data_IF_813743488343
#
_entry.id   IF_813743488343
#
_cell.length_a   1.000
_cell.length_b   1.000
_cell.length_c   1.000
_cell.angle_alpha   90.00
_cell.angle_beta   90.00
_cell.angle_gamma   90.00
#
_symmetry.space_group_name_H-M   'P 1'
#
loop_
_entity.id
_entity.type
_entity.pdbx_description
1 polymer ?
#
# COMPACT_ATOMS: atom_id res chain seq x y z
N UNK A 1 -43.90 13.02 33.93
CA UNK A 1 -44.27 11.60 32.98
C UNK A 1 -42.92 11.80 32.48
N UNK A 2 -42.32 10.34 32.98
CA UNK A 2 -40.83 9.74 32.72
C UNK A 2 -40.98 8.90 31.77
N UNK A 3 -41.50 8.70 30.67
CA UNK A 3 -41.46 7.36 29.95
C UNK A 3 -40.76 7.13 28.70
N UNK A 4 -39.48 8.45 28.32
CA UNK A 4 -39.17 8.30 27.13
C UNK A 4 -37.52 7.91 27.37
N UNK A 5 -37.25 7.99 28.46
CA UNK A 5 -35.65 8.06 28.78
C UNK A 5 -35.35 6.28 29.26
N UNK A 6 -36.41 5.68 29.81
CA UNK A 6 -36.28 3.82 29.87
C UNK A 6 -36.99 3.54 28.66
N UNK A 7 -37.35 3.93 27.62
CA UNK A 7 -37.03 2.92 26.08
C UNK A 7 -35.98 3.09 24.97
N UNK A 8 -35.41 4.69 25.41
CA UNK A 8 -33.87 4.72 24.87
C UNK A 8 -33.25 4.01 25.89
N UNK A 9 -33.03 3.55 26.48
CA UNK A 9 -31.88 3.15 27.81
C UNK A 9 -32.15 1.39 27.14
N UNK A 10 -33.08 1.38 26.99
CA UNK A 10 -33.80 -0.63 27.06
C UNK A 10 -33.29 -0.77 25.69
N UNK A 11 -33.32 0.54 24.85
CA UNK A 11 -33.13 -0.16 23.27
C UNK A 11 -32.24 0.06 23.06
N UNK A 12 -31.32 0.63 23.56
CA UNK A 12 -29.97 0.93 23.46
C UNK A 12 -29.21 -0.75 24.27
N UNK A 13 -29.95 -0.80 25.16
CA UNK A 13 -29.47 -2.09 25.63
C UNK A 13 -29.82 -4.04 25.13
N UNK A 14 -30.46 -3.75 23.98
CA UNK A 14 -31.15 -4.64 23.40
C UNK A 14 -30.62 -4.47 21.87
N UNK A 15 -29.77 -3.71 21.67
CA UNK A 15 -29.30 -3.43 20.33
C UNK A 15 -28.11 -4.01 19.94
N UNK A 16 -27.47 -4.38 18.81
CA UNK A 16 -26.10 -5.72 18.52
C UNK A 16 -24.90 -4.83 18.68
N UNK A 17 -25.03 -3.14 18.68
CA UNK A 17 -24.15 -2.58 19.25
C UNK A 17 -24.17 -2.13 20.85
N UNK A 18 -25.30 -2.48 21.27
CA UNK A 18 -25.21 -1.85 22.71
C UNK A 18 -24.14 -3.43 23.32
N UNK A 19 -24.50 -4.40 22.76
CA UNK A 19 -23.74 -6.13 23.39
C UNK A 19 -22.64 -5.70 22.81
N UNK A 20 -21.65 -5.32 21.72
CA UNK A 20 -20.68 -4.89 21.10
C UNK A 20 -19.97 -3.84 22.16
N UNK A 21 -20.63 -2.46 21.91
CA UNK A 21 -19.69 -1.87 23.29
C UNK A 21 -19.47 -2.73 25.01
N UNK A 22 -20.31 -3.22 25.68
CA UNK A 22 -20.36 -3.83 26.49
C UNK A 22 -19.18 -5.16 26.88
N UNK A 23 -19.38 -5.77 25.32
CA UNK A 23 -17.87 -7.11 25.25
C UNK A 23 -16.50 -6.08 25.20
N UNK A 24 -16.57 -5.04 24.49
CA UNK A 24 -15.58 -4.66 23.96
C UNK A 24 -14.62 -3.23 25.50
N UNK A 25 -15.59 -3.56 26.20
CA UNK A 25 -15.34 -2.77 27.40
C UNK A 25 -14.51 -3.69 28.88
N UNK A 26 -15.82 -4.89 28.25
CA UNK A 26 -15.14 -6.11 29.33
C UNK A 26 -14.02 -6.37 29.02
N UNK A 27 -13.65 -6.85 27.74
CA UNK A 27 -12.36 -7.11 27.02
C UNK A 27 -10.80 -6.47 27.50
N UNK A 28 -11.36 -4.80 27.65
CA UNK A 28 -9.86 -4.13 28.02
C UNK A 28 -9.87 -3.99 29.20
N UNK A 29 -10.76 -4.22 30.35
CA UNK A 29 -10.37 -4.70 31.69
C UNK A 29 -9.71 -5.76 32.98
N UNK A 30 -9.54 -6.96 31.92
CA UNK A 30 -8.72 -8.22 32.17
C UNK A 30 -7.40 -8.22 31.21
N UNK A 31 -7.24 -8.10 30.70
CA UNK A 31 -5.68 -7.70 29.75
C UNK A 31 -5.00 -6.66 30.39
N UNK A 32 -4.65 -7.06 32.02
CA UNK A 32 -2.94 -6.09 32.27
C UNK A 32 -2.13 -6.39 31.65
N UNK A 33 -1.01 -5.07 31.54
CA UNK A 33 0.45 -5.72 31.09
C UNK A 33 0.64 -6.32 29.80
N UNK A 34 0.66 -5.94 28.57
CA UNK A 34 1.70 -6.18 27.65
C UNK A 34 1.23 -4.99 26.75
N UNK A 35 2.20 -3.96 26.52
CA UNK A 35 2.44 -3.03 25.44
C UNK A 35 3.03 -3.78 24.58
N UNK A 36 1.95 -4.22 23.29
CA UNK A 36 2.62 -4.39 22.09
C UNK A 36 2.16 -3.37 21.63
N UNK A 37 3.25 -2.51 21.73
CA UNK A 37 4.15 -1.97 20.27
C UNK A 37 4.41 -3.08 19.42
N UNK A 38 3.69 -3.37 17.94
CA UNK A 38 3.68 -3.73 16.85
C UNK A 38 5.55 -4.03 16.54
N UNK A 39 6.08 -4.77 17.16
CA UNK A 39 7.55 -5.35 17.08
C UNK A 39 7.24 -5.74 15.47
N UNK A 40 7.20 -5.17 14.90
CA UNK A 40 7.25 -5.19 13.28
C UNK A 40 8.48 -6.12 13.34
N UNK A 41 8.71 -7.64 12.90
CA UNK A 41 10.12 -7.85 12.99
C UNK A 41 11.19 -6.98 12.31
N UNK A 42 12.47 -6.84 12.43
CA UNK A 42 13.40 -6.50 11.82
C UNK A 42 13.26 -7.15 10.43
N UNK A 43 13.05 -6.33 9.73
CA UNK A 43 12.66 -6.67 8.09
C UNK A 43 11.02 -6.72 7.53
N UNK A 44 10.02 -6.21 8.52
CA UNK A 44 8.88 -5.81 7.86
C UNK A 44 8.93 -4.50 8.05
N UNK A 45 9.33 -3.99 9.03
CA UNK A 45 9.23 -2.29 9.33
C UNK A 45 10.07 -1.57 8.93
N UNK A 46 10.71 -1.61 7.30
CA UNK A 46 10.99 -0.50 6.78
C UNK A 46 10.38 0.76 6.81
N UNK A 47 10.69 1.92 8.30
CA UNK A 47 10.15 3.17 7.77
C UNK A 47 10.81 3.86 6.87
N UNK A 48 10.93 3.56 6.08
CA UNK A 48 10.80 3.90 4.12
C UNK A 48 12.47 4.55 4.51
N UNK A 49 13.30 3.45 4.62
CA UNK A 49 14.86 3.22 4.72
C UNK A 49 15.36 2.49 3.52
N UNK A 50 15.26 3.14 1.96
CA UNK A 50 16.02 2.17 0.93
C UNK A 50 17.60 2.02 1.76
N UNK A 51 17.77 0.42 2.30
CA UNK A 51 18.70 0.17 2.70
C UNK A 51 19.34 0.51 3.66
N UNK A 52 19.41 1.44 4.62
CA UNK A 52 19.36 2.06 6.04
C UNK A 52 19.46 3.67 5.38
N UNK A 53 19.22 3.90 4.04
CA UNK A 53 19.28 5.32 3.46
C UNK A 53 17.61 5.81 3.94
N UNK A 54 17.71 7.14 4.69
CA UNK A 54 16.28 7.63 4.81
C UNK A 54 16.78 8.50 2.82
N UNK A 55 15.13 8.13 2.74
CA UNK A 55 15.24 9.53 1.93
C UNK A 55 13.91 10.13 1.71
N UNK A 56 14.17 11.75 1.18
CA UNK A 56 12.84 12.77 1.58
C UNK A 56 12.14 12.59 1.25
N UNK A 57 11.68 11.86 0.21
CA UNK A 57 10.68 11.88 -0.79
C UNK A 57 9.93 10.38 -0.46
N UNK A 58 8.30 10.56 0.22
CA UNK A 58 7.33 9.41 -0.31
C UNK A 58 7.27 8.82 -1.16
N UNK A 59 6.65 7.92 -0.37
CA UNK A 59 6.25 6.29 -0.82
C UNK A 59 5.30 6.52 -2.08
N UNK A 60 5.28 6.10 -3.90
CA UNK A 60 3.97 6.03 -4.23
C UNK A 60 2.98 5.38 -4.03
N UNK A 61 1.51 5.56 -3.61
CA UNK A 61 0.55 4.85 -3.33
C UNK A 61 0.55 3.67 -4.05
N UNK A 62 0.16 2.47 -3.18
CA UNK A 62 0.19 1.56 -3.98
C UNK A 62 -0.92 0.58 -3.31
N UNK A 63 -1.40 -0.76 -4.10
CA UNK A 63 -2.73 -1.06 -3.41
C UNK A 63 -2.49 -2.22 -2.37
N UNK A 64 -1.13 -2.69 -1.82
CA UNK A 64 -0.63 -3.49 -1.31
C UNK A 64 -0.17 -2.36 -0.19
N UNK A 65 -0.36 -1.48 0.28
CA UNK A 65 0.89 -1.01 0.92
C UNK A 65 2.39 0.05 0.12
N UNK A 66 3.24 -1.07 0.30
CA UNK A 66 4.49 -1.09 -0.12
C UNK A 66 4.47 -0.83 -1.87
N UNK A 67 5.11 -0.36 -2.42
CA UNK A 67 5.29 0.48 -3.68
C UNK A 67 5.98 -0.67 -4.15
N UNK A 68 6.03 -1.93 -4.33
CA UNK A 68 6.54 -2.67 -5.25
C UNK A 68 6.12 -2.93 -6.88
N UNK A 69 7.28 -2.50 -7.30
CA UNK A 69 6.90 -2.76 -8.84
C UNK A 69 7.70 -3.97 -9.93
N UNK A 70 7.17 -4.48 -11.08
CA UNK A 70 7.85 -5.07 -11.88
C UNK A 70 8.48 -4.29 -13.08
N UNK A 71 9.11 -4.95 -13.74
CA UNK A 71 10.21 -4.11 -14.73
C UNK A 71 9.55 -3.27 -15.32
N UNK A 72 8.23 -3.43 -15.61
CA UNK A 72 7.48 -2.52 -16.38
C UNK A 72 6.93 -1.56 -15.80
N UNK A 73 6.39 -1.58 -14.67
CA UNK A 73 6.11 -0.37 -13.12
C UNK A 73 4.79 -1.03 -12.66
N UNK A 74 4.40 -2.48 -13.27
CA UNK A 74 2.57 -2.59 -12.54
C UNK A 74 2.84 -3.10 -11.35
N UNK A 75 2.11 -3.16 -10.02
CA UNK A 75 2.22 -2.96 -8.99
C UNK A 75 2.34 -5.14 -9.07
N UNK A 76 3.01 -5.22 -8.14
CA UNK A 76 3.38 -6.27 -7.03
C UNK A 76 3.33 -6.64 -6.09
N UNK A 77 3.32 -7.91 -4.92
CA UNK A 77 3.28 -8.11 -3.86
C UNK A 77 4.15 -8.09 -3.38
N UNK A 78 4.72 -7.24 -2.24
CA UNK A 78 6.07 -6.76 -1.36
C UNK A 78 6.63 -8.78 -1.08
N UNK A 79 5.81 -9.21 -0.46
CA UNK A 79 5.93 -10.72 -0.19
C UNK A 79 6.59 -11.78 -1.29
N UNK A 80 5.84 -11.66 -2.00
CA UNK A 80 6.41 -12.85 -3.03
C UNK A 80 6.64 -12.41 -4.62
N UNK A 81 6.39 -11.06 -4.72
CA UNK A 81 6.48 -10.71 -6.11
C UNK A 81 5.59 -10.94 -6.90
N UNK A 82 4.22 -11.64 -6.50
CA UNK A 82 3.24 -11.84 -7.53
C UNK A 82 2.54 -10.42 -8.09
N UNK A 83 2.05 -10.85 -9.01
CA UNK A 83 1.52 -9.86 -9.77
C UNK A 83 -0.23 -9.42 -9.13
N UNK A 84 -0.51 -8.22 -9.30
CA UNK A 84 -1.80 -7.90 -8.23
C UNK A 84 -2.21 -7.02 -9.17
N UNK A 85 -3.63 -6.59 -9.35
CA UNK A 85 -4.47 -5.64 -9.57
C UNK A 85 -4.39 -4.07 -8.95
N UNK A 86 -5.36 -3.44 -9.15
CA UNK A 86 -5.58 -2.35 -8.83
C UNK A 86 -6.10 -2.28 -7.29
N UNK A 87 -6.70 -3.01 -7.46
CA UNK A 87 -7.12 -3.86 -5.76
C UNK A 87 -6.38 -4.38 -4.91
N UNK A 88 -5.42 -4.88 -5.62
CA UNK A 88 -4.37 -5.34 -4.79
C UNK A 88 -5.06 -7.05 -4.81
N UNK A 89 -5.63 -7.59 -5.30
CA UNK A 89 -5.43 -9.13 -5.34
C UNK A 89 -4.61 -9.95 -6.15
N UNK A 90 -4.56 -11.06 -6.23
CA UNK A 90 -3.40 -11.53 -6.94
C UNK A 90 -4.17 -11.49 -8.73
N UNK A 91 -3.35 -11.77 -9.45
CA UNK A 91 -3.68 -11.81 -10.86
C UNK A 91 -2.47 -12.55 -11.81
N UNK A 92 -3.44 -13.85 -12.14
CA UNK A 92 -2.65 -14.66 -13.22
C UNK A 92 -2.42 -14.03 -14.94
N UNK A 93 -1.49 -14.57 -15.42
CA UNK A 93 -0.66 -13.72 -16.75
C UNK A 93 -1.91 -13.56 -17.81
N UNK A 94 -3.23 -13.99 -17.72
CA UNK A 94 -3.84 -13.19 -18.85
C UNK A 94 -5.16 -12.40 -18.00
N UNK A 95 -4.67 -12.17 -16.67
CA UNK A 95 -4.77 -10.67 -15.38
C UNK A 95 -6.39 -11.11 -14.97
N UNK A 96 -6.68 -12.69 -14.72
CA UNK A 96 -8.20 -13.44 -14.21
C UNK A 96 -7.56 -12.85 -12.72
N UNK A 97 -8.49 -12.48 -11.71
CA UNK A 97 -8.26 -11.89 -10.06
C UNK A 97 -8.13 -13.19 -9.43
N UNK A 98 -7.09 -13.59 -8.71
CA UNK A 98 -7.08 -14.91 -7.92
C UNK A 98 -7.29 -14.69 -6.42
N UNK A 99 -7.84 -15.88 -6.16
CA UNK A 99 -7.44 -15.48 -4.37
C UNK A 99 -5.78 -15.71 -4.04
N UNK A 100 -5.56 -15.81 -2.58
CA UNK A 100 -4.03 -15.98 -1.74
C UNK A 100 -3.62 -17.34 -2.31
N UNK A 101 -4.86 -18.48 -2.55
CA UNK A 101 -4.06 -20.26 -2.59
C UNK A 101 -3.62 -19.88 -4.05
N UNK A 102 -4.38 -18.83 -5.11
CA UNK A 102 -3.95 -18.83 -6.65
C UNK A 102 -5.24 -19.50 -7.37
N UNK A 103 -6.76 -19.70 -7.03
CA UNK A 103 -7.78 -20.22 -7.45
C UNK A 103 -8.62 -18.76 -8.33
N UNK A 104 -9.20 -18.71 -9.37
CA UNK A 104 -9.73 -18.12 -9.55
C UNK A 104 -10.60 -17.10 -9.28
N UNK A 105 -11.08 -16.39 -8.51
CA UNK A 105 -12.32 -15.50 -7.75
C UNK A 105 -13.29 -15.79 -8.62
N UNK A 106 -14.63 -15.90 -8.12
CA UNK A 106 -15.86 -16.08 -8.51
C UNK A 106 -16.40 -15.00 -7.84
N UNK A 107 -18.02 -14.24 -8.49
CA UNK A 107 -19.22 -13.35 -8.42
C UNK A 107 -19.44 -14.61 -7.19
N UNK A 108 -20.91 -14.03 -7.12
CA UNK A 108 -21.22 -14.74 -6.14
C UNK A 108 -22.94 -15.57 -6.73
N UNK A 109 -22.82 -15.53 -7.95
CA UNK A 109 -23.19 -16.78 -8.67
C UNK A 109 -22.42 -17.77 -9.34
N UNK A 110 -21.51 -17.20 -8.82
CA UNK A 110 -20.10 -18.71 -9.13
C UNK A 110 -19.48 -18.54 -10.43
N UNK A 111 -19.48 -17.42 -11.26
CA UNK A 111 -19.12 -16.86 -12.60
C UNK A 111 -18.18 -15.98 -12.17
N UNK A 112 -16.41 -16.76 -12.64
CA UNK A 112 -15.30 -15.89 -13.05
C UNK A 112 -15.61 -14.74 -12.96
N UNK A 113 -14.95 -13.52 -12.15
CA UNK A 113 -14.79 -12.85 -12.41
C UNK A 113 -14.22 -12.54 -13.53
N UNK A 114 -14.46 -11.05 -14.28
CA UNK A 114 -13.34 -10.69 -15.43
C UNK A 114 -12.20 -10.43 -15.29
N UNK A 115 -11.55 -9.98 -16.40
CA UNK A 115 -9.58 -9.54 -16.14
C UNK A 115 -10.31 -8.53 -15.61
N UNK A 116 -9.07 -8.06 -14.18
CA UNK A 116 -8.96 -6.95 -14.04
C UNK A 116 -8.15 -5.96 -14.29
N UNK A 117 -7.99 -5.09 -13.98
CA UNK A 117 -7.36 -3.88 -14.41
C UNK A 117 -6.20 -3.92 -13.98
N UNK A 118 -4.46 -3.49 -14.34
CA UNK A 118 -3.93 -3.53 -13.47
C UNK A 118 -3.00 -2.06 -14.19
N UNK A 119 -2.72 -1.08 -13.50
CA UNK A 119 -2.12 0.32 -13.91
C UNK A 119 -0.54 0.87 -13.55
N UNK A 120 0.05 0.88 -14.11
CA UNK A 120 1.83 1.51 -13.59
C UNK A 120 1.85 2.37 -12.47
N UNK A 121 2.43 1.55 -11.49
CA UNK A 121 2.40 3.00 -10.31
C UNK A 121 2.46 4.38 -10.51
N UNK A 122 3.45 4.65 -11.07
CA UNK A 122 3.52 6.10 -11.39
C UNK A 122 2.39 7.01 -12.06
N UNK A 123 1.73 6.23 -13.19
CA UNK A 123 0.73 6.23 -13.74
C UNK A 123 -0.70 6.28 -13.17
N UNK A 124 -0.97 5.25 -11.79
CA UNK A 124 -2.26 5.41 -11.22
C UNK A 124 -1.76 6.93 -10.43
N UNK A 125 -0.44 6.89 -9.48
CA UNK A 125 -0.20 8.21 -8.74
C UNK A 125 -0.68 9.58 -9.81
N UNK A 126 -0.36 9.68 -11.26
CA UNK A 126 -0.29 10.60 -12.04
C UNK A 126 -2.04 11.06 -12.30
N UNK A 127 -3.12 10.20 -12.13
CA UNK A 127 -4.08 10.29 -12.26
C UNK A 127 -4.48 10.69 -10.98
N UNK A 128 -4.69 10.65 -9.86
CA UNK A 128 -5.30 10.66 -8.45
C UNK A 128 -4.38 12.21 -8.11
N UNK A 129 -3.44 13.11 -8.83
CA UNK A 129 -2.68 13.82 -8.35
C UNK A 129 -2.70 14.97 -9.45
N UNK A 130 -2.76 14.50 -10.51
CA UNK A 130 -3.30 15.58 -11.83
C UNK A 130 -1.94 16.18 -12.31
N UNK A 131 -1.45 14.69 -12.54
CA UNK A 131 0.13 15.26 -13.19
C UNK A 131 0.45 14.38 -14.44
N UNK A 132 1.04 14.86 -15.52
CA UNK A 132 1.99 13.74 -16.75
C UNK A 132 2.80 13.14 -16.04
N UNK A 133 2.94 11.70 -15.86
CA UNK A 133 3.92 11.15 -15.03
C UNK A 133 5.00 10.53 -16.39
N UNK A 134 6.17 10.32 -15.92
CA UNK A 134 7.28 10.05 -16.43
C UNK A 134 8.42 9.27 -14.71
N UNK A 135 8.34 8.09 -16.25
CA UNK A 135 9.90 7.17 -14.77
C UNK A 135 10.86 7.44 -15.48
N UNK A 136 11.58 8.17 -14.76
CA UNK A 136 12.93 8.43 -14.64
C UNK A 136 13.64 8.34 -13.64
N UNK A 137 14.75 8.55 -13.29
CA UNK A 137 15.80 8.59 -12.58
C UNK A 137 15.49 7.32 -11.46
N UNK A 138 16.67 6.57 -11.29
CA UNK A 138 16.99 5.73 -10.39
C UNK A 138 18.40 5.43 -9.36
N UNK A 139 17.98 4.82 -8.09
CA UNK A 139 19.22 4.72 -6.98
C UNK A 139 19.02 3.44 -6.95
N UNK A 140 20.30 2.87 -6.94
CA UNK A 140 20.87 1.46 -6.44
C UNK A 140 21.92 1.49 -5.46
N UNK A 141 21.40 0.26 -4.23
CA UNK A 141 21.75 -0.10 -3.76
C UNK A 141 21.96 -1.47 -3.31
N UNK A 142 23.34 -1.75 -2.49
CA UNK A 142 23.63 -3.22 -2.19
C UNK A 142 22.92 -3.22 -0.90
N UNK A 143 21.75 -4.52 -0.36
CA UNK A 143 21.16 -4.56 0.06
C UNK A 143 20.61 -6.15 0.64
N UNK A 144 21.66 -6.92 1.86
CA UNK A 144 20.85 -8.19 1.92
C UNK A 144 22.24 -9.19 0.76
N UNK A 145 22.71 -8.78 -0.03
CA UNK A 145 23.45 -9.61 -1.06
C UNK A 145 22.88 -9.15 -1.97
N UNK A 146 22.00 -8.10 -2.49
CA UNK A 146 21.14 -8.36 -3.46
C UNK A 146 21.39 -6.32 -3.80
N UNK A 147 21.41 -6.03 -5.07
CA UNK A 147 20.79 -5.02 -5.65
C UNK A 147 19.58 -4.80 -5.56
N UNK A 148 19.06 -3.47 -4.68
CA UNK A 148 17.98 -2.79 -5.00
C UNK A 148 17.72 -1.58 -5.59
N UNK A 149 16.80 -1.13 -6.39
CA UNK A 149 16.46 -0.32 -7.43
C UNK A 149 15.35 0.60 -6.85
N UNK A 150 15.65 1.91 -6.58
CA UNK A 150 14.37 2.92 -6.18
C UNK A 150 14.42 3.60 -7.30
N UNK A 151 13.24 3.69 -7.80
CA UNK A 151 12.51 4.41 -9.08
C UNK A 151 11.70 5.54 -8.89
N UNK A 152 11.84 6.37 -9.59
CA UNK A 152 11.52 8.14 -9.24
C UNK A 152 10.70 8.08 -9.93
N UNK A 153 9.22 8.40 -9.52
CA UNK A 153 8.08 8.93 -10.39
C UNK A 153 7.98 10.40 -10.34
N UNK A 154 8.48 10.80 -11.59
CA UNK A 154 8.65 12.24 -12.25
C UNK A 154 7.67 12.86 -12.56
N UNK A 155 7.55 14.13 -12.46
CA UNK A 155 6.58 14.99 -13.26
C UNK A 155 7.26 16.68 -13.70
N UNK A 156 6.57 17.38 -14.46
CA UNK A 156 6.37 19.11 -14.05
C UNK A 156 5.44 19.83 -12.96
N UNK A 157 6.11 19.16 -11.42
CA UNK A 157 5.34 19.01 -10.54
C UNK A 157 6.13 20.49 -9.29
N UNK A 158 5.41 21.16 -8.53
CA UNK A 158 6.14 21.91 -7.53
C UNK A 158 6.14 21.25 -6.54
N UNK A 159 5.72 20.59 -6.11
CA UNK A 159 5.96 19.74 -4.32
C UNK A 159 5.66 18.61 -4.72
N UNK A 160 6.24 17.25 -3.77
CA UNK A 160 6.28 16.30 -3.66
C UNK A 160 4.95 15.70 -3.43
N UNK A 161 5.02 13.80 -2.97
CA UNK A 161 3.71 13.67 -2.51
C UNK A 161 3.43 14.10 -0.70
N UNK A 162 4.38 14.15 -0.59
CA UNK A 162 4.34 14.54 1.01
C UNK A 162 4.08 15.97 1.38
N UNK A 163 4.06 16.85 0.38
CA UNK A 163 3.75 18.38 0.30
C UNK A 163 4.88 19.05 0.49
N UNK A 164 6.22 18.34 0.48
CA UNK A 164 7.65 19.31 0.48
C UNK A 164 8.01 19.61 -1.27
N UNK A 165 8.92 20.45 -1.29
CA UNK A 165 9.27 21.07 -2.32
C UNK A 165 9.92 20.22 -3.18
N UNK A 166 9.50 20.00 -4.19
CA UNK A 166 10.45 18.74 -5.21
C UNK A 166 11.50 18.99 -5.69
N UNK A 167 12.02 17.54 -5.27
CA UNK A 167 13.56 17.50 -5.69
C UNK A 167 13.72 17.80 -7.12
N UNK A 168 14.71 18.47 -7.31
CA UNK A 168 15.59 18.57 -8.64
C UNK A 168 16.64 17.38 -8.99
N UNK A 169 17.15 17.09 -9.88
CA UNK A 169 18.57 16.86 -10.34
C UNK A 169 18.44 15.18 -10.76
N UNK A 170 17.36 14.54 -10.02
CA UNK A 170 17.04 13.21 -10.75
C UNK A 170 16.00 13.03 -11.60
N UNK A 171 15.35 13.56 -11.95
CA UNK A 171 14.66 13.29 -13.23
C UNK A 171 15.34 14.20 -14.28
N UNK A 172 15.13 13.36 -15.63
CA UNK A 172 15.23 14.38 -16.97
C UNK A 172 14.36 15.55 -16.99
N UNK A 173 15.31 16.53 -17.96
CA UNK A 173 14.57 17.61 -18.81
C UNK A 173 13.34 18.87 -17.59
N UNK A 174 14.05 18.93 -16.43
CA UNK A 174 13.45 19.47 -15.71
C UNK A 174 12.54 19.06 -14.76
N UNK A 175 12.37 17.85 -14.88
CA UNK A 175 10.87 16.85 -14.34
C UNK A 175 11.68 16.93 -12.68
N UNK A 176 10.81 16.84 -11.71
CA UNK A 176 11.15 16.65 -10.59
C UNK A 176 10.30 15.20 -10.00
N UNK A 177 10.94 14.72 -9.01
CA UNK A 177 10.83 13.61 -8.13
C UNK A 177 9.23 13.94 -7.22
N UNK A 178 8.43 13.07 -7.61
CA UNK A 178 7.07 13.69 -6.63
C UNK A 178 6.87 12.43 -6.04
N UNK A 179 7.28 11.35 -6.01
CA UNK A 179 7.28 10.02 -5.36
C UNK A 179 8.38 8.52 -5.35
N UNK A 180 8.06 7.74 -4.97
CA UNK A 180 9.28 7.10 -5.41
C UNK A 180 8.38 5.38 -5.07
N UNK A 181 9.46 4.86 -5.75
CA UNK A 181 8.99 3.29 -6.08
C UNK A 181 9.79 2.27 -6.30
N UNK A 182 9.69 0.67 -5.51
CA UNK A 182 10.81 0.05 -5.50
C UNK A 182 10.46 -1.11 -6.70
N UNK A 183 12.24 -1.35 -6.97
CA UNK A 183 11.78 -2.73 -7.94
C UNK A 183 13.19 -3.56 -7.68
N UNK A 184 13.23 -4.93 -7.17
CA UNK A 184 14.17 -6.03 -6.98
C UNK A 184 14.76 -6.25 -8.16
N UNK A 185 16.01 -5.95 -8.15
CA UNK A 185 16.71 -5.88 -9.49
C UNK A 185 17.00 -7.61 -9.39
N UNK A 186 17.08 -8.38 -8.73
CA UNK A 186 17.72 -10.22 -8.91
C UNK A 186 18.94 -10.26 -8.95
N UNK A 187 19.81 -8.65 -9.11
CA UNK A 187 21.42 -9.04 -9.39
C UNK A 187 21.95 -8.95 -7.89
N UNK A 188 22.74 -9.88 -7.72
CA UNK A 188 23.47 -10.06 -6.90
C UNK A 188 24.64 -8.69 -6.61
N UNK A 189 25.21 -8.52 -5.18
CA UNK A 189 25.92 -7.96 -4.97
C UNK A 189 26.66 -8.78 -3.81
#
# INVERSE_FOLDING_TARGET
MNGGRFADDVAASSSRRGFLARVGAAAMGVAGVKTVGSLVAPGEAEAYHFCGHIYTTDSCPHPTGLPRIDSKGFPIRAKNGRPVDDLGRYVDATGLPLDDDGAPLTDADGARLPAATRTAVCTATADVYGFKPYVDGAWYRCCGGKVRKLVDCCGAVRNRINGDKALTGYCYKGRKVFCVMYYDTKVKC
#
